data_IF_210945332796
#
_entry.id   IF_210945332796
#
_cell.length_a   1.000
_cell.length_b   1.000
_cell.length_c   1.000
_cell.angle_alpha   90.00
_cell.angle_beta   90.00
_cell.angle_gamma   90.00
#
_symmetry.space_group_name_H-M   'P 1'
#
loop_
_entity.id
_entity.type
_entity.pdbx_description
1 polymer ?
#
# COMPACT_ATOMS: atom_id res chain seq x y z
N UNK A 1 -20.74 8.81 20.14
CA UNK A 1 -20.20 7.95 21.57
C UNK A 1 -20.01 8.86 22.90
N UNK A 2 -19.90 9.88 22.55
CA UNK A 2 -19.89 10.80 23.77
C UNK A 2 -21.01 11.30 24.52
N UNK A 3 -22.58 11.45 23.58
CA UNK A 3 -23.88 11.87 24.16
C UNK A 3 -23.85 10.54 24.86
N UNK A 4 -24.09 9.48 24.59
CA UNK A 4 -24.09 8.39 25.51
C UNK A 4 -23.74 7.89 26.82
N UNK A 5 -22.35 8.81 26.90
CA UNK A 5 -21.72 8.52 28.43
C UNK A 5 -22.29 10.00 29.16
N UNK A 6 -22.34 10.98 28.77
CA UNK A 6 -23.32 11.85 29.18
C UNK A 6 -24.68 11.69 30.18
N UNK A 7 -25.89 11.04 28.99
CA UNK A 7 -26.76 10.33 29.70
C UNK A 7 -27.19 9.43 30.97
N UNK A 8 -26.15 8.60 30.76
CA UNK A 8 -25.82 7.59 32.07
C UNK A 8 -25.51 8.19 33.47
N UNK A 9 -24.49 9.33 33.32
CA UNK A 9 -24.12 10.05 34.01
C UNK A 9 -25.52 10.75 35.18
N UNK A 10 -26.09 11.20 34.41
CA UNK A 10 -27.91 12.01 34.53
C UNK A 10 -28.75 11.05 35.26
N UNK A 11 -28.99 9.79 34.40
CA UNK A 11 -29.77 8.49 35.14
C UNK A 11 -29.35 8.70 36.03
N UNK A 12 -27.89 8.07 36.58
CA UNK A 12 -27.19 7.94 38.04
C UNK A 12 -27.77 8.89 39.16
N UNK A 13 -27.49 10.17 38.61
CA UNK A 13 -27.71 11.30 39.61
C UNK A 13 -29.48 11.87 40.07
N UNK A 14 -30.41 11.28 39.14
CA UNK A 14 -31.64 11.36 39.58
C UNK A 14 -32.24 10.35 39.49
N UNK A 15 -31.73 8.97 40.37
CA UNK A 15 -32.28 8.01 40.95
C UNK A 15 -33.46 8.41 42.08
N UNK A 16 -34.84 8.79 41.90
CA UNK A 16 -35.38 8.91 43.98
C UNK A 16 -35.14 7.44 44.71
N UNK A 17 -34.29 6.75 44.16
CA UNK A 17 -34.97 5.00 45.53
C UNK A 17 -33.30 4.95 45.96
N UNK A 18 -32.48 6.13 45.71
CA UNK A 18 -31.50 5.67 46.61
C UNK A 18 -31.44 6.58 47.72
N UNK A 19 -32.29 6.30 49.06
CA UNK A 19 -32.29 7.19 50.01
C UNK A 19 -31.32 6.24 51.00
N UNK A 20 -30.19 6.62 51.19
CA UNK A 20 -29.62 6.35 52.21
C UNK A 20 -30.35 7.18 53.56
N UNK A 21 -30.84 6.74 54.07
CA UNK A 21 -31.42 6.65 55.26
C UNK A 21 -31.26 5.55 56.11
N UNK A 22 -30.22 6.49 56.75
CA UNK A 22 -29.36 5.10 57.78
C UNK A 22 -27.95 4.74 57.82
N UNK A 23 -26.85 5.96 57.59
CA UNK A 23 -25.66 5.92 57.86
C UNK A 23 -24.89 6.97 58.63
N UNK A 24 -26.01 7.94 59.05
CA UNK A 24 -25.50 9.26 59.70
C UNK A 24 -25.35 9.07 60.96
N UNK A 25 -25.65 8.12 61.70
CA UNK A 25 -25.35 8.32 63.11
C UNK A 25 -24.70 7.36 64.02
N UNK A 26 -24.04 6.65 63.37
CA UNK A 26 -23.03 5.51 63.56
C UNK A 26 -21.55 5.95 63.36
N UNK A 27 -21.18 7.16 62.68
CA UNK A 27 -19.68 7.55 62.11
C UNK A 27 -19.31 8.77 62.79
N UNK A 28 -19.53 8.74 63.90
CA UNK A 28 -19.09 9.74 65.16
C UNK A 28 -18.88 9.57 66.29
N UNK A 29 -18.16 8.06 66.87
CA UNK A 29 -17.47 7.87 67.90
C UNK A 29 -16.21 6.67 67.60
N UNK A 30 -15.74 6.01 66.43
CA UNK A 30 -15.09 5.58 66.09
C UNK A 30 -13.65 6.54 65.23
N UNK A 31 -13.66 7.65 65.79
CA UNK A 31 -12.41 8.04 64.82
C UNK A 31 -11.19 8.21 65.83
N UNK A 32 -10.75 6.90 65.77
CA UNK A 32 -9.33 6.69 66.59
C UNK A 32 -9.00 6.85 65.26
N UNK A 33 -7.72 8.06 65.68
CA UNK A 33 -6.52 8.70 64.52
C UNK A 33 -6.32 7.63 63.85
N UNK A 34 -6.17 7.16 62.76
CA UNK A 34 -5.38 6.50 62.24
C UNK A 34 -4.38 7.17 62.03
N UNK A 35 -2.92 6.40 62.78
CA UNK A 35 -1.91 7.56 62.31
C UNK A 35 -1.67 7.59 61.10
N UNK A 36 -1.46 8.77 60.83
CA UNK A 36 -1.70 9.26 59.57
C UNK A 36 -0.19 9.18 58.43
N UNK A 37 0.88 8.50 59.25
CA UNK A 37 1.44 7.39 58.49
C UNK A 37 0.98 5.89 57.52
N UNK A 38 0.02 5.53 58.10
CA UNK A 38 -0.30 4.71 57.12
C UNK A 38 -1.31 4.93 55.83
N UNK A 39 -1.67 6.32 55.61
CA UNK A 39 -2.45 6.86 55.05
C UNK A 39 -1.19 7.03 54.04
N UNK A 40 -0.15 7.56 54.52
CA UNK A 40 0.93 8.31 53.44
C UNK A 40 1.99 6.84 52.96
N UNK A 41 1.92 6.16 53.75
CA UNK A 41 2.83 4.44 53.29
C UNK A 41 1.68 4.08 52.40
N UNK A 42 0.51 3.83 52.36
CA UNK A 42 -0.20 2.75 50.88
C UNK A 42 -0.34 3.54 49.91
N UNK A 43 -0.04 5.22 49.98
CA UNK A 43 -0.25 5.99 49.22
C UNK A 43 1.59 5.92 48.44
N UNK A 44 2.48 5.67 48.69
CA UNK A 44 3.82 5.87 48.58
C UNK A 44 4.10 4.42 47.33
N UNK A 45 3.04 3.66 48.20
CA UNK A 45 3.25 2.25 47.24
C UNK A 45 2.33 2.12 46.44
N UNK A 46 1.63 2.71 46.82
CA UNK A 46 0.19 2.77 45.17
C UNK A 46 0.90 3.23 43.82
N UNK A 47 1.87 4.50 43.97
CA UNK A 47 2.68 5.26 43.21
C UNK A 47 3.68 4.34 42.65
N UNK A 48 4.46 3.95 44.01
CA UNK A 48 5.90 3.11 43.48
C UNK A 48 5.68 1.96 43.14
N UNK A 49 4.01 1.14 43.02
CA UNK A 49 3.56 0.38 41.91
C UNK A 49 3.66 0.59 40.54
N UNK A 50 2.41 1.67 40.62
CA UNK A 50 2.48 2.20 39.23
C UNK A 50 2.97 2.64 38.06
N UNK A 51 4.23 3.39 39.12
CA UNK A 51 5.84 3.70 38.19
C UNK A 51 6.26 2.20 38.00
N UNK A 52 6.31 1.24 38.62
CA UNK A 52 7.25 -0.12 38.59
C UNK A 52 6.43 -0.93 37.38
N UNK A 53 5.06 -0.94 37.64
CA UNK A 53 4.50 -1.55 36.26
C UNK A 53 4.74 -0.54 34.99
N UNK A 54 4.49 0.56 35.12
CA UNK A 54 5.12 1.16 33.87
C UNK A 54 6.28 1.34 33.23
N UNK A 55 7.12 0.80 33.98
CA UNK A 55 8.53 0.71 33.45
C UNK A 55 8.58 -1.07 33.44
N UNK A 56 7.69 -1.70 33.89
CA UNK A 56 8.22 -2.98 33.26
C UNK A 56 7.03 -3.80 32.22
N UNK A 57 6.13 -2.69 31.91
CA UNK A 57 5.70 -3.66 30.63
C UNK A 57 6.81 -2.87 29.84
N UNK A 58 7.35 -3.88 28.79
CA UNK A 58 7.82 -3.53 27.85
C UNK A 58 7.37 -3.08 26.48
N UNK A 59 7.59 -2.02 26.11
CA UNK A 59 7.03 -1.14 25.10
C UNK A 59 6.09 -2.30 23.96
N UNK A 60 4.71 -2.67 23.95
CA UNK A 60 3.69 -3.44 23.42
C UNK A 60 3.44 -3.08 22.02
N UNK A 61 3.88 -1.75 21.73
CA UNK A 61 4.59 -0.68 20.66
C UNK A 61 5.44 -2.43 19.73
N UNK A 62 4.82 -3.50 19.93
CA UNK A 62 5.52 -4.37 18.72
C UNK A 62 4.86 -3.96 17.55
N UNK A 63 5.61 -3.02 16.66
CA UNK A 63 5.42 -2.41 15.11
C UNK A 63 5.17 -3.87 14.89
N UNK A 64 3.67 -4.08 14.07
CA UNK A 64 3.42 -5.43 13.38
C UNK A 64 4.37 -5.71 12.39
N UNK A 65 4.74 -7.15 12.13
CA UNK A 65 6.08 -7.60 11.62
C UNK A 65 6.17 -6.95 9.84
N UNK A 66 5.00 -6.51 9.63
CA UNK A 66 4.99 -5.79 8.26
C UNK A 66 5.77 -4.43 8.54
N UNK A 67 5.53 -3.67 9.10
CA UNK A 67 6.31 -2.10 9.66
C UNK A 67 7.90 -2.27 10.51
N UNK A 68 8.10 -3.70 10.92
CA UNK A 68 9.31 -4.05 11.23
C UNK A 68 9.99 -4.71 9.32
N UNK A 69 9.31 -5.10 8.55
CA UNK A 69 10.08 -5.96 7.77
C UNK A 69 10.50 -4.53 6.97
N UNK A 70 9.45 -3.63 6.60
CA UNK A 70 9.66 -2.43 5.84
C UNK A 70 11.04 -1.26 6.14
N UNK A 71 10.74 -1.17 7.91
CA UNK A 71 11.82 -0.64 8.31
C UNK A 71 13.31 -1.36 8.41
N UNK A 72 13.40 -2.65 8.12
CA UNK A 72 15.06 -3.47 8.03
C UNK A 72 14.97 -3.31 7.00
N UNK A 73 14.04 -3.24 5.86
CA UNK A 73 14.16 -2.89 4.17
C UNK A 73 14.90 -2.10 3.76
N UNK A 74 14.58 -0.53 4.26
CA UNK A 74 14.55 0.94 3.71
C UNK A 74 15.93 1.34 4.46
N UNK A 75 16.09 0.87 5.27
CA UNK A 75 17.89 0.74 5.96
C UNK A 75 18.68 -0.08 5.74
N UNK A 76 18.46 -0.64 4.88
CA UNK A 76 19.38 -2.04 4.52
C UNK A 76 20.90 -1.36 3.30
N UNK A 77 21.61 -1.08 3.80
CA UNK A 77 22.91 -1.06 3.07
C UNK A 77 23.15 -1.38 1.37
N UNK A 78 22.35 -3.01 1.34
CA UNK A 78 21.69 -3.96 0.56
C UNK A 78 21.65 -3.78 -0.13
N UNK A 79 20.18 -3.35 0.14
CA UNK A 79 19.26 -2.58 -0.69
C UNK A 79 19.30 -1.70 -1.60
N UNK A 80 20.18 -0.48 -0.94
CA UNK A 80 20.21 0.81 -1.13
C UNK A 80 21.53 0.91 -2.15
N UNK A 81 22.50 -0.50 -2.05
CA UNK A 81 23.57 -0.69 -3.14
C UNK A 81 23.27 -1.24 -4.25
N UNK A 82 22.10 -2.18 -4.28
CA UNK A 82 21.33 -2.58 -5.18
C UNK A 82 20.49 -1.87 -5.82
N UNK A 83 19.51 -0.70 -5.34
CA UNK A 83 18.79 0.32 -5.97
C UNK A 83 19.99 1.57 -6.22
N UNK A 84 21.11 1.45 -5.87
CA UNK A 84 22.06 2.34 -6.21
C UNK A 84 21.58 3.96 -5.41
N UNK A 85 21.55 3.89 -4.37
CA UNK A 85 22.49 5.70 -3.49
C UNK A 85 21.00 6.24 -3.27
N UNK A 86 19.96 6.46 -4.10
CA UNK A 86 19.06 7.04 -4.61
C UNK A 86 17.74 6.80 -3.40
N UNK A 87 16.52 7.74 -3.37
CA UNK A 87 15.56 7.36 -2.59
C UNK A 87 15.02 5.84 -2.73
N UNK A 88 14.69 5.20 -1.36
CA UNK A 88 14.08 3.72 -1.48
C UNK A 88 12.96 3.65 -1.08
N UNK A 89 11.22 3.75 -1.70
CA UNK A 89 10.44 3.28 -1.04
C UNK A 89 10.01 1.70 -1.31
N UNK A 90 9.55 1.19 -0.17
CA UNK A 90 9.26 -0.19 0.12
C UNK A 90 7.70 0.11 -0.74
N UNK A 91 7.40 -0.84 -1.44
CA UNK A 91 6.36 -0.84 -2.32
C UNK A 91 5.01 -2.02 -1.20
N UNK A 92 6.27 -2.44 -1.00
CA UNK A 92 4.90 -3.66 -0.61
C UNK A 92 5.57 -4.82 -0.02
N UNK A 93 4.80 -5.66 1.21
CA UNK A 93 5.80 -7.07 1.90
C UNK A 93 4.90 -7.87 1.23
N UNK A 94 5.49 -8.41 0.84
CA UNK A 94 4.91 -9.78 -0.16
C UNK A 94 4.19 -11.11 0.53
N UNK A 95 5.27 -11.46 1.31
CA UNK A 95 5.41 -12.64 2.46
C UNK A 95 5.39 -12.04 3.65
N UNK A 96 5.04 -13.25 4.76
CA UNK A 96 5.66 -12.98 5.97
C UNK A 96 5.08 -14.62 6.72
N UNK A 97 6.53 -15.39 6.80
CA UNK A 97 6.75 -16.52 7.31
C UNK A 97 7.44 -16.67 7.75
N UNK A 98 7.53 -17.57 9.41
CA UNK A 98 8.38 -17.95 10.30
C UNK A 98 9.37 -16.84 10.33
N UNK A 99 9.02 -15.51 10.55
CA UNK A 99 9.67 -14.18 11.09
C UNK A 99 10.66 -14.35 10.07
N UNK A 100 10.35 -14.49 8.86
CA UNK A 100 11.02 -13.80 7.85
C UNK A 100 9.90 -13.23 6.73
N UNK A 101 10.48 -12.08 6.33
CA UNK A 101 9.60 -11.10 5.53
C UNK A 101 10.27 -11.36 4.02
N UNK A 102 9.49 -11.13 3.22
CA UNK A 102 9.68 -10.92 1.86
C UNK A 102 9.73 -9.47 1.10
N UNK A 103 9.79 -8.11 0.81
CA UNK A 103 9.76 -7.34 0.57
C UNK A 103 10.09 -7.02 -0.53
N UNK A 104 9.38 -6.14 -1.10
CA UNK A 104 9.25 -5.44 -2.46
C UNK A 104 9.91 -4.14 -2.24
N UNK A 105 10.90 -3.72 -3.15
CA UNK A 105 11.37 -2.06 -3.14
C UNK A 105 11.69 -1.56 -4.40
N UNK A 106 10.84 -0.54 -4.44
CA UNK A 106 11.33 0.25 -5.65
C UNK A 106 12.62 1.67 -5.76
N UNK A 107 13.11 1.54 -6.61
CA UNK A 107 14.04 2.83 -6.83
C UNK A 107 13.52 3.50 -8.01
N UNK A 108 13.96 5.18 -7.86
CA UNK A 108 13.51 6.10 -8.25
C UNK A 108 13.65 5.99 -10.34
N UNK A 109 14.45 4.96 -10.21
CA UNK A 109 14.28 4.63 -11.85
C UNK A 109 13.53 3.24 -12.24
N UNK A 110 12.69 3.13 -11.64
CA UNK A 110 11.78 2.04 -11.77
C UNK A 110 12.25 0.22 -11.52
N UNK A 111 13.47 0.75 -11.21
CA UNK A 111 13.91 -0.75 -10.71
C UNK A 111 13.42 -1.20 -9.61
N UNK A 112 12.81 -2.70 -9.74
CA UNK A 112 12.53 -3.78 -8.77
C UNK A 112 13.46 -4.85 -8.02
N UNK A 113 13.21 -4.41 -6.76
CA UNK A 113 14.10 -5.73 -6.13
C UNK A 113 13.14 -6.25 -4.97
N UNK A 114 13.46 -7.65 -4.40
CA UNK A 114 13.05 -7.80 -3.79
C UNK A 114 14.08 -8.67 -2.41
N UNK A 115 13.97 -8.34 -1.30
CA UNK A 115 14.73 -8.09 -0.58
C UNK A 115 13.73 -9.30 0.67
N UNK A 116 14.74 -10.48 1.26
CA UNK A 116 14.22 -11.11 2.29
C UNK A 116 15.01 -10.74 3.40
N UNK A 117 13.95 -10.23 4.28
CA UNK A 117 14.19 -9.50 5.28
C UNK A 117 14.09 -10.66 6.76
N UNK A 118 14.99 -10.72 7.88
CA UNK A 118 15.16 -11.80 9.03
C UNK A 118 14.51 -11.03 9.83
N UNK A 119 13.39 -11.26 10.66
CA UNK A 119 12.60 -10.43 11.75
C UNK A 119 13.36 -10.63 12.84
N UNK A 120 13.51 -11.89 13.16
CA UNK A 120 14.54 -11.87 14.33
C UNK A 120 16.26 -10.90 14.39
N UNK A 121 16.86 -11.42 13.97
CA UNK A 121 18.28 -10.90 13.09
C UNK A 121 18.00 -9.65 12.90
N UNK A 122 16.90 -8.86 12.58
CA UNK A 122 16.67 -7.54 11.84
C UNK A 122 17.74 -7.01 10.91
N UNK A 123 17.84 -8.02 10.25
CA UNK A 123 18.78 -8.01 8.93
C UNK A 123 18.20 -8.90 7.56
N UNK A 124 19.11 -7.54 6.29
CA UNK A 124 18.42 -8.39 4.96
C UNK A 124 19.44 -9.74 4.94
N UNK A 125 18.47 -10.79 4.57
CA UNK A 125 19.55 -11.84 4.65
C UNK A 125 19.54 -12.43 3.18
N UNK A 126 19.04 -12.01 2.32
CA UNK A 126 19.43 -11.75 0.09
C UNK A 126 18.23 -10.51 -0.07
N UNK A 127 18.74 -10.10 -1.05
CA UNK A 127 18.30 -9.34 -2.02
C UNK A 127 18.26 -9.92 -3.45
N UNK A 128 17.07 -9.84 -4.40
CA UNK A 128 16.99 -10.68 -5.22
C UNK A 128 16.70 -9.52 -5.63
N UNK A 129 17.33 -9.28 -7.27
CA UNK A 129 16.63 -8.19 -8.52
C UNK A 129 15.66 -8.93 -9.06
N UNK A 130 14.20 -8.97 -8.33
CA UNK A 130 13.47 -9.57 -8.71
C UNK A 130 13.00 -9.36 -10.32
N UNK A 131 12.94 -8.23 -10.87
CA UNK A 131 12.86 -7.43 -12.07
C UNK A 131 14.17 -6.94 -12.56
N UNK A 132 15.35 -7.58 -12.24
CA UNK A 132 16.07 -6.96 -13.28
C UNK A 132 15.33 -6.39 -14.57
N UNK A 133 14.89 -4.90 -14.68
CA UNK A 133 14.10 -4.88 -15.89
C UNK A 133 15.12 -5.22 -17.08
N UNK A 134 14.64 -6.19 -17.78
CA UNK A 134 15.40 -7.21 -18.51
C UNK A 134 15.79 -6.35 -19.87
N UNK A 135 16.84 -5.84 -19.79
CA UNK A 135 17.32 -4.50 -20.58
C UNK A 135 16.09 -4.01 -21.36
N UNK A 136 15.26 -3.37 -21.10
CA UNK A 136 14.18 -2.96 -21.83
C UNK A 136 14.74 -1.94 -23.00
N UNK A 137 14.64 -2.39 -24.17
CA UNK A 137 14.80 -1.60 -25.06
C UNK A 137 15.00 -0.49 -24.92
N UNK A 138 15.97 0.42 -24.93
CA UNK A 138 15.25 2.03 -25.31
C UNK A 138 14.53 2.04 -25.92
N UNK A 139 13.36 2.58 -25.90
CA UNK A 139 13.01 2.99 -27.19
C UNK A 139 13.29 4.35 -27.91
N UNK A 140 13.87 4.34 -29.47
CA UNK A 140 14.45 5.27 -30.31
C UNK A 140 13.30 6.31 -30.48
N UNK A 141 13.67 7.68 -30.30
CA UNK A 141 13.12 8.29 -31.02
C UNK A 141 12.21 8.57 -32.40
N UNK A 142 12.85 7.90 -33.03
CA UNK A 142 11.74 7.31 -33.90
C UNK A 142 10.68 6.55 -33.57
N UNK A 143 10.98 5.42 -32.77
CA UNK A 143 9.81 4.46 -32.81
C UNK A 143 8.74 5.42 -31.43
N UNK A 144 9.47 6.26 -30.87
CA UNK A 144 8.86 7.17 -29.87
C UNK A 144 8.01 7.99 -30.69
N UNK A 145 7.89 8.75 -31.45
CA UNK A 145 6.95 9.66 -32.36
C UNK A 145 6.50 8.50 -33.15
N UNK A 146 6.54 7.30 -33.98
CA UNK A 146 5.90 6.53 -34.17
C UNK A 146 4.77 6.30 -33.24
N UNK A 147 5.12 5.58 -32.40
CA UNK A 147 4.05 5.42 -30.86
C UNK A 147 3.10 6.71 -31.21
N UNK A 148 3.33 7.60 -30.76
CA UNK A 148 2.63 8.76 -30.75
C UNK A 148 1.55 9.07 -32.09
N UNK A 149 1.95 8.54 -32.75
CA UNK A 149 1.57 8.75 -34.08
C UNK A 149 0.47 7.81 -34.13
N UNK A 150 0.36 6.77 -33.88
CA UNK A 150 -0.52 5.37 -34.08
C UNK A 150 -1.06 5.86 -33.03
N UNK A 151 -0.87 6.02 -31.83
CA UNK A 151 -1.95 6.73 -30.61
C UNK A 151 -2.60 8.16 -30.93
N UNK A 152 -2.28 8.72 -31.74
CA UNK A 152 -3.02 10.09 -32.39
C UNK A 152 -4.01 9.28 -33.43
N UNK A 153 -3.46 8.88 -33.78
CA UNK A 153 -4.39 8.03 -35.20
C UNK A 153 -6.01 7.32 -34.64
N UNK A 154 -5.36 6.70 -33.30
CA UNK A 154 -7.08 5.91 -32.85
C UNK A 154 -7.77 6.42 -32.27
N UNK A 155 -9.22 6.21 -32.65
CA UNK A 155 -10.44 7.08 -32.52
C UNK A 155 -10.28 7.84 -31.47
N UNK A 156 -10.28 5.89 -30.44
CA UNK A 156 -10.55 6.69 -28.94
C UNK A 156 -9.23 7.64 -28.32
N UNK A 157 -8.42 7.77 -28.91
CA UNK A 157 -7.43 8.40 -28.14
C UNK A 157 -7.95 9.99 -28.98
N UNK A 158 -8.10 10.06 -30.12
CA UNK A 158 -8.38 11.18 -30.42
C UNK A 158 -9.57 11.77 -30.05
N UNK A 159 -10.99 11.47 -29.60
CA UNK A 159 -11.48 11.38 -29.13
C UNK A 159 -11.09 12.65 -27.50
N UNK A 160 -10.44 11.63 -27.08
CA UNK A 160 -9.67 12.57 -25.77
C UNK A 160 -8.84 13.67 -25.95
N UNK A 161 -8.09 13.88 -27.17
CA UNK A 161 -7.16 15.08 -27.67
C UNK A 161 -8.75 15.87 -27.89
N UNK A 162 -9.54 15.38 -28.60
CA UNK A 162 -10.52 16.70 -29.38
C UNK A 162 -11.27 17.40 -27.81
N UNK A 163 -11.30 16.40 -26.99
CA UNK A 163 -11.82 17.13 -25.50
C UNK A 163 -10.62 17.75 -24.71
N UNK A 164 -9.66 18.02 -25.36
CA UNK A 164 -8.21 18.71 -25.12
C UNK A 164 -7.58 17.93 -24.08
N UNK A 165 -7.53 16.91 -24.07
CA UNK A 165 -6.05 15.84 -23.28
C UNK A 165 -5.04 16.15 -24.22
N UNK A 166 -3.82 15.84 -23.43
CA UNK A 166 -2.81 16.16 -23.54
C UNK A 166 -1.87 14.30 -24.19
N UNK A 167 -0.81 14.32 -25.08
CA UNK A 167 0.09 13.11 -24.79
C UNK A 167 1.04 13.53 -23.80
N UNK A 168 1.59 12.79 -22.86
CA UNK A 168 2.67 13.03 -21.81
C UNK A 168 3.44 11.72 -22.41
N UNK A 169 4.16 11.72 -21.21
CA UNK A 169 5.63 10.32 -21.61
C UNK A 169 4.88 9.02 -22.29
N UNK A 170 5.79 8.96 -22.68
CA UNK A 170 5.99 7.55 -23.96
C UNK A 170 7.31 6.48 -23.58
N UNK A 171 6.78 5.37 -22.98
CA UNK A 171 7.83 4.78 -22.71
C UNK A 171 7.91 3.00 -22.55
N UNK A 172 8.32 2.30 -23.01
CA UNK A 172 8.46 0.38 -23.61
C UNK A 172 8.07 -0.15 -22.15
N UNK A 173 7.40 -1.26 -22.90
CA UNK A 173 6.55 -2.09 -21.73
C UNK A 173 6.59 -3.21 -22.41
N UNK A 174 6.97 -4.55 -21.62
CA UNK A 174 7.11 -5.51 -21.85
C UNK A 174 5.60 -5.98 -21.52
N UNK A 175 4.64 -6.59 -22.26
CA UNK A 175 3.40 -7.49 -22.46
C UNK A 175 3.51 -9.18 -22.98
N UNK A 176 3.27 -9.85 -22.21
CA UNK A 176 2.45 -11.26 -21.88
C UNK A 176 0.91 -11.38 -21.59
N UNK A 177 0.60 -12.31 -22.66
CA UNK A 177 -0.87 -12.35 -21.76
C UNK A 177 -1.57 -13.59 -22.85
N UNK A 178 -2.35 -13.36 -23.06
CA UNK A 178 -3.59 -14.53 -23.92
C UNK A 178 -4.26 -13.54 -24.54
N UNK A 179 -4.36 -13.84 -25.91
CA UNK A 179 -4.91 -12.59 -26.52
C UNK A 179 -6.49 -13.83 -27.08
N UNK A 180 -7.45 -14.24 -27.55
CA UNK A 180 -8.35 -14.10 -28.03
C UNK A 180 -8.84 -13.51 -28.67
N UNK A 181 -8.48 -14.67 -30.45
CA UNK A 181 -9.38 -13.80 -31.58
C UNK A 181 -10.94 -14.16 -31.61
N UNK A 182 -11.14 -12.75 -31.81
CA UNK A 182 -13.20 -12.77 -31.91
C UNK A 182 -13.50 -13.81 -33.37
N UNK A 183 -12.92 -14.17 -34.13
CA UNK A 183 -13.73 -14.60 -34.99
C UNK A 183 -13.30 -16.19 -35.09
N UNK A 184 -12.69 -16.60 -34.74
CA UNK A 184 -11.81 -17.99 -34.62
C UNK A 184 -12.37 -18.38 -32.87
N UNK A 185 -12.53 -17.48 -32.10
CA UNK A 185 -12.61 -17.86 -30.91
C UNK A 185 -11.02 -18.42 -30.16
N UNK A 186 -9.97 -18.66 -31.01
CA UNK A 186 -8.84 -19.38 -30.30
C UNK A 186 -8.10 -18.43 -29.59
N UNK A 187 -7.54 -19.02 -28.57
CA UNK A 187 -6.68 -18.32 -27.88
C UNK A 187 -5.22 -18.56 -27.58
N UNK A 188 -4.58 -17.17 -28.29
CA UNK A 188 -3.21 -17.03 -28.70
C UNK A 188 -2.25 -16.63 -27.12
N UNK A 189 -1.17 -16.77 -26.93
CA UNK A 189 -0.23 -16.38 -25.88
C UNK A 189 0.09 -15.28 -26.82
N UNK A 190 0.45 -13.89 -26.06
CA UNK A 190 1.40 -13.37 -27.42
C UNK A 190 2.32 -12.42 -25.73
N UNK A 191 3.39 -12.70 -26.07
CA UNK A 191 4.57 -11.60 -25.76
C UNK A 191 5.42 -11.17 -26.74
N UNK A 192 5.00 -9.59 -26.02
CA UNK A 192 6.18 -8.56 -27.28
C UNK A 192 6.14 -6.94 -26.21
N UNK A 193 7.18 -6.31 -26.82
CA UNK A 193 7.31 -5.15 -26.50
C UNK A 193 5.85 -4.54 -27.15
N UNK A 194 5.66 -3.25 -26.12
CA UNK A 194 4.37 -2.62 -26.52
C UNK A 194 5.07 -1.34 -25.57
N UNK A 195 4.50 0.09 -26.47
CA UNK A 195 5.19 1.04 -26.00
C UNK A 195 2.85 2.00 -24.90
N UNK A 196 3.73 2.54 -24.18
CA UNK A 196 2.73 3.13 -23.39
C UNK A 196 2.86 4.56 -23.94
N UNK A 197 1.59 4.95 -23.98
CA UNK A 197 1.41 6.41 -24.11
C UNK A 197 0.81 7.04 -23.34
N UNK A 198 1.17 8.01 -22.65
CA UNK A 198 0.25 8.69 -21.41
C UNK A 198 -0.75 9.88 -21.85
N UNK A 199 -1.99 9.63 -21.51
CA UNK A 199 -3.04 10.83 -22.44
C UNK A 199 -3.40 11.25 -20.95
N UNK A 200 -3.25 12.94 -20.70
CA UNK A 200 -3.99 13.42 -19.63
C UNK A 200 -4.87 14.12 -20.11
N UNK A 201 -6.50 14.26 -19.35
CA UNK A 201 -7.11 15.12 -19.42
C UNK A 201 -7.67 15.12 -17.91
N UNK A 202 -7.27 16.92 -17.71
CA UNK A 202 -7.34 17.58 -16.15
C UNK A 202 -6.78 16.37 -15.06
N UNK A 203 -7.75 16.14 -14.38
CA UNK A 203 -7.85 14.79 -13.43
C UNK A 203 -7.58 13.42 -13.48
N UNK A 204 -8.08 13.03 -15.14
CA UNK A 204 -7.88 11.40 -15.56
C UNK A 204 -6.71 11.66 -16.23
N UNK A 205 -6.33 10.44 -16.11
CA UNK A 205 -5.22 10.41 -16.99
C UNK A 205 -5.43 8.34 -17.65
N UNK A 206 -5.03 8.72 -18.42
CA UNK A 206 -5.10 7.05 -19.61
C UNK A 206 -3.73 6.84 -20.11
N UNK A 207 -4.02 5.28 -20.22
CA UNK A 207 -2.61 4.85 -20.73
C UNK A 207 -2.79 3.76 -22.01
N UNK A 208 -2.67 4.34 -23.20
CA UNK A 208 -2.90 3.61 -25.19
C UNK A 208 -1.46 3.14 -24.68
N UNK A 209 -1.94 1.41 -24.87
CA UNK A 209 -0.58 0.58 -25.45
C UNK A 209 -1.11 0.17 -26.68
N UNK A 210 0.43 0.53 -27.68
CA UNK A 210 0.66 0.77 -28.73
C UNK A 210 1.86 -0.54 -28.81
N UNK A 211 1.38 -1.02 -30.11
CA UNK A 211 2.00 -2.02 -31.02
C UNK A 211 2.43 -1.81 -31.99
N UNK A 212 3.73 -1.92 -31.78
CA UNK A 212 4.33 -0.73 -33.08
C UNK A 212 4.27 -1.76 -34.34
N UNK A 213 4.32 -3.34 -34.15
CA UNK A 213 4.72 -4.15 -35.02
C UNK A 213 3.27 -4.35 -35.56
N UNK A 214 1.90 -4.02 -35.21
CA UNK A 214 0.94 -3.94 -36.08
C UNK A 214 0.63 -2.77 -35.84
N UNK A 215 1.31 -1.45 -36.03
CA UNK A 215 0.63 -0.34 -36.01
C UNK A 215 -0.78 0.16 -35.38
N UNK A 216 -0.61 -0.26 -34.64
CA UNK A 216 -2.19 0.15 -33.92
C UNK A 216 -2.39 -0.32 -32.24
N UNK A 217 -3.09 0.50 -31.64
CA UNK A 217 -3.41 1.06 -30.09
C UNK A 217 -3.99 -0.65 -29.62
N UNK A 218 -3.85 -0.98 -29.07
CA UNK A 218 -3.93 -2.38 -28.46
C UNK A 218 -5.10 -2.99 -26.90
N UNK A 219 -4.46 -1.60 -26.59
CA UNK A 219 -5.74 -1.11 -25.45
C UNK A 219 -5.49 0.08 -24.97
N UNK A 220 -7.00 0.74 -24.49
CA UNK A 220 -6.66 1.96 -23.90
C UNK A 220 -7.28 1.81 -22.82
N UNK A 221 -7.06 2.15 -21.58
CA UNK A 221 -7.01 2.19 -19.81
C UNK A 221 -7.02 3.46 -19.79
N UNK A 222 -7.86 3.70 -18.87
CA UNK A 222 -8.49 4.88 -17.68
C UNK A 222 -7.48 4.67 -16.59
N UNK A 223 -6.51 4.70 -15.73
CA UNK A 223 -6.05 5.03 -15.07
C UNK A 223 -6.39 6.27 -13.75
N UNK A 224 -6.38 6.14 -12.63
CA UNK A 224 -6.34 7.01 -11.57
C UNK A 224 -5.40 7.92 -11.96
N UNK A 225 -4.91 9.17 -11.47
CA UNK A 225 -3.64 10.28 -11.95
C UNK A 225 -2.49 9.52 -11.02
N UNK A 226 -1.60 8.99 -11.93
CA UNK A 226 -0.76 8.41 -10.39
C UNK A 226 0.20 9.78 -10.12
N UNK A 227 0.38 9.74 -8.91
CA UNK A 227 0.81 11.02 -8.36
C UNK A 227 2.35 11.46 -8.75
N UNK A 228 2.79 12.41 -9.17
CA UNK A 228 4.13 13.19 -9.84
C UNK A 228 5.24 11.68 -9.57
N UNK A 229 5.33 10.77 -10.46
CA UNK A 229 6.60 10.01 -10.65
C UNK A 229 7.35 9.60 -9.40
N UNK A 230 6.75 9.56 -8.15
CA UNK A 230 7.60 9.49 -7.03
C UNK A 230 6.50 8.16 -6.43
N UNK A 231 5.20 7.91 -6.51
CA UNK A 231 4.59 6.58 -5.62
C UNK A 231 3.89 6.26 -6.60
N UNK A 232 4.25 5.03 -6.99
CA UNK A 232 3.72 3.89 -8.32
C UNK A 232 3.27 3.16 -7.22
N UNK A 233 1.83 2.78 -6.69
CA UNK A 233 0.78 2.10 -6.38
C UNK A 233 0.47 1.21 -7.62
N UNK A 234 1.40 0.05 -8.09
CA UNK A 234 1.01 -1.05 -8.89
C UNK A 234 -0.37 -1.51 -7.93
N UNK A 235 -1.28 -1.70 -8.41
CA UNK A 235 -2.29 -2.23 -8.30
C UNK A 235 -2.45 -3.84 -7.28
N UNK A 236 -3.33 -4.27 -6.15
CA UNK A 236 -3.69 -5.26 -5.61
C UNK A 236 -3.10 -6.57 -6.52
N UNK A 237 -1.87 -7.11 -5.93
CA UNK A 237 -1.85 -7.99 -6.86
C UNK A 237 -2.31 -9.28 -5.53
N UNK A 238 -2.89 -10.50 -6.26
CA UNK A 238 -2.89 -11.75 -5.69
C UNK A 238 -2.17 -12.75 -5.43
N UNK A 239 -1.09 -13.02 -4.93
CA UNK A 239 -0.55 -14.58 -5.12
C UNK A 239 -1.23 -15.14 -4.86
N UNK A 240 -1.03 -16.68 -5.62
CA UNK A 240 -1.59 -17.59 -5.79
C UNK A 240 -0.51 -18.53 -4.48
N UNK A 241 -0.85 -18.92 -3.49
CA UNK A 241 0.00 -19.37 -2.25
C UNK A 241 0.70 -20.82 -2.98
N UNK A 242 0.15 -21.82 -3.57
CA UNK A 242 0.49 -22.90 -4.15
C UNK A 242 1.43 -22.59 -5.17
N UNK A 243 1.86 -22.04 -5.87
CA UNK A 243 2.74 -22.36 -7.06
C UNK A 243 4.21 -21.43 -7.13
N UNK A 244 3.84 -20.64 -6.55
CA UNK A 244 4.92 -19.30 -6.34
C UNK A 244 4.51 -18.59 -7.97
N UNK A 245 3.27 -18.33 -8.44
CA UNK A 245 3.19 -17.90 -9.86
C UNK A 245 2.44 -16.38 -9.26
N UNK A 246 3.09 -15.47 -9.85
CA UNK A 246 2.21 -14.51 -9.60
C UNK A 246 1.77 -14.19 -11.09
N UNK A 247 0.12 -14.25 -11.11
CA UNK A 247 -0.64 -14.32 -11.81
C UNK A 247 -1.43 -12.91 -11.64
N UNK A 248 -1.27 -12.52 -13.15
CA UNK A 248 -1.65 -11.06 -13.26
C UNK A 248 -2.83 -11.11 -13.99
N UNK A 249 -3.97 -11.10 -12.64
CA UNK A 249 -5.72 -10.76 -12.88
C UNK A 249 -5.99 -9.79 -13.33
N UNK A 250 -5.35 -9.05 -14.28
CA UNK A 250 -6.09 -7.72 -14.86
C UNK A 250 -7.37 -7.77 -15.54
N UNK A 251 -8.27 -7.24 -14.37
CA UNK A 251 -9.66 -7.66 -14.58
C UNK A 251 -10.08 -7.15 -15.82
N UNK A 252 -11.36 -7.88 -16.42
CA UNK A 252 -11.72 -7.73 -17.80
C UNK A 252 -12.67 -6.34 -17.94
N UNK A 253 -12.33 -5.29 -17.20
CA UNK A 253 -12.94 -3.72 -17.21
C UNK A 253 -12.83 -3.61 -19.42
N UNK A 254 -13.76 -3.98 -19.38
CA UNK A 254 -14.08 -3.82 -21.40
C UNK A 254 -14.89 -2.85 -21.11
N UNK A 255 -14.74 -1.76 -21.50
CA UNK A 255 -15.75 -0.19 -21.92
C UNK A 255 -16.96 -1.21 -22.48
N UNK A 256 -17.93 -1.42 -21.71
CA UNK A 256 -19.49 -1.85 -22.23
C UNK A 256 -19.70 -0.53 -22.80
N UNK A 257 -19.51 -0.63 -24.30
CA UNK A 257 -20.56 0.53 -25.39
C UNK A 257 -21.54 0.38 -24.44
N UNK A 258 -22.05 1.48 -23.98
CA UNK A 258 -23.73 1.65 -23.76
C UNK A 258 -24.46 2.47 -24.85
N UNK A 259 -24.75 1.62 -25.86
CA UNK A 259 -25.62 2.49 -27.16
C UNK A 259 -27.10 2.42 -26.55
N UNK A 260 -27.32 4.24 -26.50
CA UNK A 260 -28.74 4.11 -26.13
C UNK A 260 -28.96 5.89 -26.91
#
# INVERSE_FOLDING_TARGET
>A
EEESQEIAIEYLLNCPTFKFDGIDIMIRSLVSRQPVWKTAVVSMLALALVVGLSLMVPSLSTKSAYAQATEIAENSPQVQAALGEEEIEVVKVIKLVDDKGTVMCEGTMGRLITAEVDLESQEVTEVKVAIKIVDMPELSEADEQEAINIARADPGVKELLDQGASIGMVFPMYSFGMRTDVETGETEEFSGMLVRVAIELGEKSWLAHVDLAEGKVVRLIEIQKLLPVGTFKLGDFEVDEEEGRVEFHIGNGGIERNTQ
#
